data_IF_107563258445
#
_entry.id   IF_107563258445
#
_cell.length_a   1.000
_cell.length_b   1.000
_cell.length_c   1.000
_cell.angle_alpha   90.00
_cell.angle_beta   90.00
_cell.angle_gamma   90.00
#
_symmetry.space_group_name_H-M   'P 1'
#
loop_
_entity.id
_entity.type
_entity.pdbx_description
1 polymer ?
#
# COMPACT_ATOMS: atom_id res chain seq x y z
N UNK A 1 -8.54 22.09 -18.98
CA UNK A 1 -9.06 21.00 -18.06
C UNK A 1 -8.73 19.87 -16.74
N UNK A 2 -8.79 20.06 -16.19
CA UNK A 2 -8.31 18.80 -15.01
C UNK A 2 -9.14 17.91 -14.85
N UNK A 3 -8.94 16.72 -15.15
CA UNK A 3 -9.98 15.63 -14.97
C UNK A 3 -9.59 14.68 -13.77
N UNK A 4 -10.91 14.41 -12.89
CA UNK A 4 -10.20 13.32 -11.82
C UNK A 4 -9.54 11.36 -12.85
N UNK A 5 -8.43 11.15 -11.33
CA UNK A 5 -7.90 9.67 -12.22
C UNK A 5 -9.23 9.33 -11.92
N UNK A 6 -9.44 7.94 -13.19
CA UNK A 6 -10.08 7.33 -12.95
C UNK A 6 -9.77 5.98 -12.12
N UNK A 7 -10.46 5.62 -11.25
CA UNK A 7 -9.97 4.53 -10.16
C UNK A 7 -9.75 2.98 -11.40
N UNK A 8 -10.23 2.81 -12.42
CA UNK A 8 -9.78 1.44 -13.38
C UNK A 8 -8.34 1.55 -12.97
N UNK A 9 -7.63 2.93 -13.61
CA UNK A 9 -5.77 3.11 -13.41
C UNK A 9 -5.35 2.55 -12.36
N UNK A 10 -5.58 2.78 -11.27
CA UNK A 10 -5.18 2.36 -10.11
C UNK A 10 -4.37 1.08 -10.05
N UNK A 11 -3.34 0.77 -9.76
CA UNK A 11 -2.54 -0.49 -9.84
C UNK A 11 -1.77 -0.85 -8.53
N UNK A 12 -1.78 -2.09 -7.97
CA UNK A 12 -0.34 -2.20 -7.00
C UNK A 12 0.34 -3.66 -7.52
N UNK A 13 1.74 -2.83 -7.28
CA UNK A 13 2.97 -3.98 -7.77
C UNK A 13 3.65 -4.28 -6.88
N UNK A 14 4.22 -5.47 -6.64
CA UNK A 14 5.32 -6.16 -5.28
C UNK A 14 6.60 -6.62 -5.97
N UNK A 15 7.14 -6.72 -5.12
CA UNK A 15 8.86 -7.15 -5.91
C UNK A 15 9.12 -7.63 -4.32
N UNK A 16 9.90 -9.14 -4.62
CA UNK A 16 10.59 -9.02 -3.35
C UNK A 16 12.25 -8.45 -2.70
N UNK A 17 12.88 -8.15 -4.37
CA UNK A 17 14.17 -7.39 -4.21
C UNK A 17 13.91 -5.87 -4.71
N UNK A 18 14.58 -5.19 -3.86
CA UNK A 18 15.20 -3.72 -4.23
C UNK A 18 16.03 -3.83 -5.71
N UNK A 19 15.09 -2.91 -6.93
CA UNK A 19 15.85 -3.06 -8.00
C UNK A 19 15.22 -4.22 -9.04
N UNK A 20 14.28 -5.37 -8.41
CA UNK A 20 13.70 -6.31 -9.23
C UNK A 20 12.64 -6.12 -9.95
N UNK A 21 12.23 -7.08 -10.02
CA UNK A 21 10.99 -6.98 -11.49
C UNK A 21 9.52 -6.78 -10.81
N UNK A 22 8.85 -5.70 -10.91
CA UNK A 22 7.82 -6.30 -10.11
C UNK A 22 6.70 -6.80 -10.72
N UNK A 23 5.82 -7.39 -10.17
CA UNK A 23 4.52 -7.87 -10.55
C UNK A 23 3.07 -7.29 -9.93
N UNK A 24 2.47 -6.95 -10.56
CA UNK A 24 0.87 -6.35 -10.84
C UNK A 24 0.36 -7.50 -9.88
N UNK A 25 -0.38 -6.85 -8.82
CA UNK A 25 -1.55 -8.06 -8.11
C UNK A 25 -2.47 -8.05 -9.22
N UNK A 26 -2.99 -9.25 -9.22
CA UNK A 26 -4.23 -9.68 -10.79
C UNK A 26 -5.75 -9.62 -9.90
N UNK A 27 -6.76 -8.98 -10.48
CA UNK A 27 -8.21 -8.80 -10.58
C UNK A 27 -8.09 -8.04 -8.89
N UNK A 28 -7.84 -6.96 -8.50
CA UNK A 28 -8.14 -5.84 -7.83
C UNK A 28 -9.31 -5.13 -7.78
N UNK A 29 -10.19 -5.45 -6.20
CA UNK A 29 -11.07 -4.65 -6.61
C UNK A 29 -10.67 -3.37 -5.71
N UNK A 30 -10.31 -3.50 -4.75
CA UNK A 30 -9.93 -1.98 -3.78
C UNK A 30 -8.70 -2.04 -3.85
N UNK A 31 -8.30 -0.93 -3.52
CA UNK A 31 -6.67 -0.52 -3.12
C UNK A 31 -6.52 0.70 -2.69
N UNK A 32 -6.39 0.93 -1.22
CA UNK A 32 -6.29 2.57 -0.45
C UNK A 32 -5.10 2.18 -0.03
N UNK A 33 -4.63 3.69 0.13
CA UNK A 33 -3.23 3.84 0.32
C UNK A 33 -3.91 5.54 1.62
N UNK A 34 -3.38 5.25 2.71
CA UNK A 34 -3.58 5.87 3.88
C UNK A 34 -2.39 6.12 4.51
N UNK A 35 -1.71 7.95 4.62
CA UNK A 35 -0.73 8.32 5.10
C UNK A 35 -0.85 8.96 6.41
N UNK A 36 -0.29 8.67 7.43
CA UNK A 36 -0.57 9.19 8.70
C UNK A 36 0.73 10.42 9.24
N UNK A 37 0.54 11.10 9.87
CA UNK A 37 1.39 11.48 10.11
C UNK A 37 1.47 12.53 12.03
N UNK A 38 2.43 11.30 12.64
CA UNK A 38 2.25 11.49 14.40
C UNK A 38 2.40 13.20 14.38
N UNK A 39 1.44 13.50 15.90
CA UNK A 39 1.47 15.10 16.04
C UNK A 39 2.39 15.38 17.28
N UNK A 40 3.40 16.03 17.42
CA UNK A 40 3.99 16.11 18.49
C UNK A 40 3.88 17.82 18.95
N UNK A 41 3.64 17.56 20.17
CA UNK A 41 2.89 18.78 20.84
C UNK A 41 4.38 19.55 21.43
N UNK A 42 4.63 20.81 21.15
CA UNK A 42 5.55 21.96 21.12
C UNK A 42 5.23 23.01 22.02
N UNK A 43 3.83 23.29 22.38
CA UNK A 43 3.47 23.98 22.67
C UNK A 43 4.50 24.59 24.25
N UNK A 44 4.23 25.59 24.38
CA UNK A 44 4.73 26.25 25.62
C UNK A 44 4.41 27.66 26.02
N UNK A 45 4.95 28.07 27.22
CA UNK A 45 4.35 29.23 27.99
C UNK A 45 4.42 30.41 26.88
N UNK A 46 5.49 30.69 26.36
CA UNK A 46 5.84 31.74 25.56
C UNK A 46 5.17 31.89 24.28
N UNK A 47 4.55 30.52 24.10
CA UNK A 47 3.39 30.92 22.73
C UNK A 47 2.23 31.50 22.86
N UNK A 48 1.47 32.87 24.01
CA UNK A 48 1.33 33.28 24.06
C UNK A 48 -0.48 32.79 24.94
N UNK A 49 -0.64 31.92 24.87
CA UNK A 49 -1.87 30.99 24.65
C UNK A 49 -2.03 30.36 23.78
N UNK A 50 -1.46 30.23 22.82
CA UNK A 50 -1.59 29.33 21.36
C UNK A 50 -0.86 28.30 21.69
N UNK A 51 -1.30 26.86 21.12
CA UNK A 51 -0.58 25.74 20.93
C UNK A 51 -0.13 25.61 19.68
N UNK A 52 1.27 25.07 19.86
CA UNK A 52 1.84 24.73 18.58
C UNK A 52 2.63 23.15 18.42
N UNK A 53 2.84 22.84 17.10
CA UNK A 53 2.79 21.11 16.93
C UNK A 53 3.75 20.58 15.83
N UNK A 54 3.87 19.90 15.78
CA UNK A 54 5.22 19.94 14.58
C UNK A 54 4.69 17.93 14.17
N UNK A 55 4.85 18.15 13.00
CA UNK A 55 5.01 16.69 12.69
C UNK A 55 5.96 15.55 12.83
N UNK A 56 5.98 14.28 13.61
CA UNK A 56 6.90 13.73 13.86
C UNK A 56 7.01 12.59 12.54
N UNK A 57 7.16 11.39 13.43
CA UNK A 57 6.90 9.84 12.56
C UNK A 57 6.09 9.86 11.79
N UNK A 58 6.07 9.33 10.39
CA UNK A 58 5.28 8.97 9.37
C UNK A 58 5.10 7.89 9.24
N UNK A 59 3.68 7.10 8.76
CA UNK A 59 3.54 5.89 8.73
C UNK A 59 2.63 5.96 7.10
N UNK A 60 2.61 4.87 6.43
CA UNK A 60 1.56 4.74 5.31
C UNK A 60 1.01 2.95 5.18
N UNK A 61 -0.40 3.20 4.98
CA UNK A 61 -0.53 2.01 5.15
C UNK A 61 -1.64 1.94 4.23
N UNK A 62 -1.22 0.20 3.50
CA UNK A 62 -2.01 -0.30 2.02
C UNK A 62 -2.82 -1.25 2.46
N UNK A 63 -4.40 -0.88 2.06
CA UNK A 63 -5.62 -1.89 2.18
C UNK A 63 -5.99 -2.43 0.59
N UNK A 64 -5.85 -3.34 0.60
CA UNK A 64 -5.68 -3.69 -0.86
C UNK A 64 -6.53 -4.96 -0.73
N UNK A 65 -7.89 -4.96 -1.59
CA UNK A 65 -8.76 -6.19 -1.62
C UNK A 65 -8.45 -7.12 -3.20
N UNK A 66 -8.85 -8.22 -2.86
CA UNK A 66 -8.47 -8.96 -4.44
C UNK A 66 -9.12 -10.26 -4.61
N UNK A 67 -9.87 -10.63 -5.65
CA UNK A 67 -10.05 -12.49 -6.43
C UNK A 67 -9.16 -12.89 -6.07
N UNK A 68 -9.08 -13.72 -5.33
CA UNK A 68 -7.80 -14.90 -5.72
C UNK A 68 -7.98 -15.76 -6.94
N UNK A 69 -6.28 -15.82 -7.35
CA UNK A 69 -5.75 -16.17 -8.53
C UNK A 69 -4.56 -16.84 -8.12
N UNK A 70 -4.68 -18.12 -7.69
CA UNK A 70 -3.66 -18.92 -6.90
C UNK A 70 -2.41 -19.23 -7.93
N UNK A 71 -2.52 -18.96 -8.95
CA UNK A 71 -0.99 -18.72 -10.25
C UNK A 71 -0.73 -17.63 -10.03
N UNK A 72 -1.20 -16.53 -9.83
CA UNK A 72 -0.79 -15.03 -9.55
C UNK A 72 0.44 -14.89 -8.47
N UNK A 73 1.63 -14.53 -9.26
CA UNK A 73 2.96 -14.34 -9.39
C UNK A 73 2.98 -13.27 -7.29
N UNK A 74 2.09 -11.46 -7.99
CA UNK A 74 1.99 -11.05 -6.93
C UNK A 74 1.07 -11.71 -5.82
N UNK A 75 0.33 -12.17 -6.17
CA UNK A 75 -0.28 -12.83 -4.62
C UNK A 75 0.77 -13.80 -3.86
N UNK A 76 1.10 -14.83 -4.97
CA UNK A 76 1.80 -15.95 -4.03
C UNK A 76 3.41 -15.04 -3.29
N UNK A 77 3.95 -13.42 -3.40
CA UNK A 77 4.40 -13.08 -2.93
C UNK A 77 3.88 -12.26 -1.55
N UNK A 78 2.77 -11.84 -1.85
CA UNK A 78 2.37 -11.26 -0.52
C UNK A 78 1.86 -12.42 0.54
N UNK A 79 1.50 -13.15 -0.09
CA UNK A 79 0.98 -14.31 1.19
C UNK A 79 2.64 -14.74 1.64
N UNK A 80 3.78 -14.79 0.85
CA UNK A 80 4.31 -16.06 1.36
C UNK A 80 5.51 -15.26 2.57
N UNK A 81 5.58 -13.23 2.30
CA UNK A 81 5.68 -12.36 3.20
C UNK A 81 4.83 -11.81 4.23
N UNK A 82 3.70 -12.48 4.17
CA UNK A 82 2.53 -12.53 5.54
C UNK A 82 2.72 -14.07 6.59
N UNK A 83 3.38 -15.30 5.98
CA UNK A 83 3.85 -16.44 6.72
C UNK A 83 5.46 -16.50 7.26
N UNK A 84 5.80 -15.72 6.65
CA UNK A 84 7.28 -15.44 6.76
C UNK A 84 7.87 -14.17 7.84
N UNK A 85 6.68 -13.31 7.26
CA UNK A 85 7.34 -12.06 7.85
C UNK A 85 8.34 -11.38 7.56
N UNK A 86 8.54 -11.63 6.05
CA UNK A 86 9.82 -10.95 5.65
C UNK A 86 9.22 -9.58 4.69
N UNK A 87 10.06 -8.52 4.51
CA UNK A 87 9.92 -7.65 4.25
C UNK A 87 9.94 -7.48 2.64
N UNK A 88 8.86 -6.53 1.90
CA UNK A 88 9.20 -6.74 0.37
C UNK A 88 9.00 -5.37 0.07
N UNK A 89 9.05 -5.05 -1.21
CA UNK A 89 8.74 -3.76 -1.79
C UNK A 89 7.63 -3.61 -2.88
N UNK A 90 6.70 -3.05 -2.80
CA UNK A 90 5.05 -2.20 -3.50
C UNK A 90 5.35 -1.12 -4.40
N UNK A 91 4.50 -1.21 -5.08
CA UNK A 91 4.47 0.22 -5.68
C UNK A 91 2.75 0.40 -5.35
N UNK A 92 2.33 1.44 -5.59
CA UNK A 92 1.22 1.76 -5.68
C UNK A 92 0.94 3.12 -6.58
N UNK A 93 0.52 2.65 -7.73
CA UNK A 93 0.13 3.42 -8.90
C UNK A 93 -1.13 4.29 -9.45
N UNK A 94 -1.19 4.80 -9.44
CA UNK A 94 -2.10 5.70 -9.51
C UNK A 94 -3.06 5.77 -11.17
N UNK A 95 -1.42 5.87 -12.12
CA UNK A 95 -1.65 5.27 -13.68
C UNK A 95 -0.11 5.00 -14.09
N UNK A 96 0.07 3.93 -14.78
CA UNK A 96 0.82 3.93 -15.86
C UNK A 96 1.74 2.14 -15.35
N UNK A 97 2.65 1.92 -15.75
CA UNK A 97 3.13 1.05 -15.11
C UNK A 97 4.99 1.44 -14.69
N UNK A 98 5.21 0.13 -13.94
CA UNK A 98 6.93 0.40 -13.33
C UNK A 98 7.99 0.31 -14.55
N UNK A 99 7.14 0.12 -15.91
CA UNK A 99 8.12 0.37 -17.14
C UNK A 99 7.92 1.36 -18.24
N UNK A 100 6.71 2.19 -17.60
CA UNK A 100 6.34 3.34 -18.62
C UNK A 100 5.09 4.00 -18.09
N UNK A 101 5.29 5.75 -17.46
CA UNK A 101 4.65 6.55 -17.29
C UNK A 101 3.99 6.34 -15.85
N UNK A 102 4.28 5.50 -15.28
CA UNK A 102 4.67 5.58 -13.67
C UNK A 102 3.69 6.92 -12.73
N UNK A 103 3.15 6.66 -12.26
CA UNK A 103 2.33 8.33 -11.45
C UNK A 103 2.13 7.36 -10.26
N UNK A 104 2.48 7.44 -8.73
CA UNK A 104 2.34 6.61 -7.70
C UNK A 104 3.11 6.93 -5.96
N UNK A 105 3.36 5.75 -5.80
CA UNK A 105 4.39 5.97 -4.71
C UNK A 105 4.60 4.49 -4.64
N UNK A 106 6.33 4.30 -3.72
CA UNK A 106 6.68 3.37 -3.50
C UNK A 106 6.91 3.04 -2.21
N UNK A 107 7.51 1.46 -1.68
CA UNK A 107 7.99 2.02 -0.19
C UNK A 107 8.15 0.29 -0.39
N UNK A 108 9.65 -0.08 0.58
CA UNK A 108 9.88 -0.92 1.31
C UNK A 108 8.67 -1.71 2.62
N UNK A 109 8.11 -2.39 2.77
CA UNK A 109 7.14 -2.71 3.54
C UNK A 109 6.59 -4.18 4.10
N UNK A 110 5.72 -4.36 4.78
CA UNK A 110 6.03 -5.68 5.38
C UNK A 110 4.21 -5.88 5.54
N UNK A 111 3.62 -7.44 5.16
CA UNK A 111 2.08 -7.22 5.48
C UNK A 111 2.16 -7.83 6.67
N UNK A 112 0.71 -6.84 7.43
CA UNK A 112 0.28 -7.03 9.06
C UNK A 112 -0.98 -7.83 8.87
N UNK A 113 -1.83 -8.30 7.98
CA UNK A 113 -2.12 -9.18 8.03
C UNK A 113 -2.93 -9.56 6.40
N UNK A 114 -3.74 -10.63 6.34
CA UNK A 114 -4.36 -10.97 5.20
C UNK A 114 -5.67 -11.24 5.74
N UNK A 115 -7.12 -11.30 5.85
CA UNK A 115 -8.40 -11.68 5.64
C UNK A 115 -8.81 -12.74 4.64
N UNK A 116 -8.60 -13.85 4.41
CA UNK A 116 -9.40 -14.58 3.31
C UNK A 116 -11.07 -14.82 3.62
N UNK A 117 -11.12 -14.50 2.42
CA UNK A 117 -12.92 -15.10 2.45
C UNK A 117 -12.65 -16.16 1.19
N UNK A 118 -12.54 -17.47 1.83
CA UNK A 118 -12.80 -18.68 1.40
C UNK A 118 -13.64 -19.55 0.83
N UNK A 119 -14.83 -19.47 1.84
CA UNK A 119 -16.24 -19.92 1.02
C UNK A 119 -17.55 -18.90 1.18
N UNK A 120 -18.47 -18.77 0.50
CA UNK A 120 -19.78 -18.08 0.80
C UNK A 120 -20.47 -18.55 -0.69
N UNK A 121 -21.87 -17.99 -0.46
CA UNK A 121 -22.49 -18.22 -1.16
C UNK A 121 -22.30 -16.97 -2.20
N UNK A 122 -22.36 -17.62 -3.59
CA UNK A 122 -22.27 -16.75 -4.89
C UNK A 122 -21.23 -15.80 -4.73
N UNK A 123 -20.29 -15.95 -4.23
CA UNK A 123 -18.98 -15.58 -3.68
C UNK A 123 -17.84 -15.95 -4.66
N UNK A 124 -16.83 -15.33 -5.19
CA UNK A 124 -15.53 -15.84 -5.58
C UNK A 124 -14.59 -15.61 -4.00
N UNK A 125 -13.78 -16.41 -4.15
CA UNK A 125 -12.83 -16.49 -2.78
C UNK A 125 -12.12 -14.70 -3.03
N UNK A 126 -11.42 -14.54 -1.68
CA UNK A 126 -11.31 -13.29 -2.05
C UNK A 126 -10.48 -12.83 -0.80
N UNK A 127 -9.37 -12.08 -0.47
CA UNK A 127 -8.21 -11.68 0.28
C UNK A 127 -8.26 -10.07 0.48
N UNK A 128 -8.24 -9.69 1.85
CA UNK A 128 -8.26 -8.29 2.09
C UNK A 128 -6.75 -8.31 2.65
N UNK A 129 -5.80 -7.52 2.16
CA UNK A 129 -4.74 -7.62 2.71
C UNK A 129 -4.23 -6.43 3.53
N UNK A 130 -4.21 -6.31 4.50
CA UNK A 130 -3.22 -4.91 5.53
C UNK A 130 -1.58 -4.61 5.26
N UNK A 131 -0.89 -3.52 4.56
CA UNK A 131 0.09 -3.42 4.14
C UNK A 131 0.77 -2.24 4.78
N UNK A 132 1.98 -2.09 5.79
CA UNK A 132 1.96 -1.16 6.13
C UNK A 132 4.11 -1.17 6.01
N UNK A 133 4.62 0.36 5.62
CA UNK A 133 5.38 0.99 5.77
C UNK A 133 6.73 0.16 6.51
N UNK A 134 7.81 0.07 6.18
CA UNK A 134 8.74 -0.41 6.44
C UNK A 134 10.24 0.73 6.46
N UNK A 135 9.77 1.64 5.39
CA UNK A 135 10.55 2.27 5.39
C UNK A 135 10.23 3.55 4.91
N UNK A 136 10.77 4.81 4.15
CA UNK A 136 10.11 6.03 3.60
C UNK A 136 8.88 5.80 2.25
N UNK A 137 8.15 6.16 2.48
CA UNK A 137 7.30 6.66 1.56
C UNK A 137 7.94 7.49 0.12
N UNK A 138 8.20 6.75 -1.06
CA UNK A 138 8.74 8.04 -2.37
C UNK A 138 7.82 8.33 -2.93
N UNK A 139 7.58 9.16 -3.16
CA UNK A 139 6.37 9.47 -4.92
C UNK A 139 7.31 9.05 -6.07
N UNK A 140 6.86 8.82 -6.86
CA UNK A 140 7.43 8.53 -8.03
C UNK A 140 6.36 8.87 -9.57
#
# INVERSE_FOLDING_TARGET
>A
MTEAVSGMTGSLWVCLAEFGTYEKLGELSDLRLRIDGREIDTSNVDDEGWGSSISGARSAEVTATNNLILTDGAYLIIRMCLLTGVPFFVKILQSGTPLSGQVGWEMKCSVLGGNFTLAGTNTQQKVDWTIKNRGALTEI
#
